data_IF_533614217082
#
_entry.id   IF_533614217082
#
_cell.length_a   1.000
_cell.length_b   1.000
_cell.length_c   1.000
_cell.angle_alpha   90.00
_cell.angle_beta   90.00
_cell.angle_gamma   90.00
#
_symmetry.space_group_name_H-M   'P 1'
#
loop_
_entity.id
_entity.type
_entity.pdbx_description
1 polymer ?
#
# COMPACT_ATOMS: atom_id res chain seq x y z
N UNK A 1 23.03 -11.74 -1.03
CA UNK A 1 23.09 -11.20 0.16
C UNK A 1 24.06 -10.02 0.13
N UNK A 2 23.35 -9.13 0.92
CA UNK A 2 23.63 -7.83 1.24
C UNK A 2 23.81 -7.72 2.55
N UNK A 3 25.03 -7.43 3.46
CA UNK A 3 25.34 -7.50 5.14
C UNK A 3 25.12 -6.05 5.42
N UNK A 4 24.87 -5.58 6.40
CA UNK A 4 24.84 -4.43 7.20
C UNK A 4 25.24 -4.59 8.75
N UNK A 5 26.49 -3.71 8.65
CA UNK A 5 26.87 -3.51 10.06
C UNK A 5 26.38 -2.06 10.86
N UNK A 6 25.74 -2.29 12.07
CA UNK A 6 25.17 -1.02 12.58
C UNK A 6 26.21 -1.08 13.66
N UNK A 7 26.47 -0.04 14.44
CA UNK A 7 27.36 0.36 15.90
C UNK A 7 26.81 1.72 16.15
N UNK A 8 27.37 1.53 17.48
CA UNK A 8 26.54 2.17 18.43
C UNK A 8 25.10 2.58 18.87
N UNK A 9 24.90 1.15 18.90
CA UNK A 9 23.69 1.38 19.12
C UNK A 9 23.17 1.06 20.82
N UNK A 10 22.70 1.85 21.07
CA UNK A 10 22.35 2.16 23.26
C UNK A 10 21.95 0.61 23.38
N UNK A 11 22.47 -0.05 24.66
CA UNK A 11 22.42 -1.04 25.17
C UNK A 11 21.29 -1.23 25.90
N UNK A 12 20.16 -0.32 26.00
CA UNK A 12 18.66 -0.30 26.48
C UNK A 12 18.18 -1.11 25.17
N UNK A 13 18.69 -0.65 23.93
CA UNK A 13 17.87 -0.63 22.48
C UNK A 13 18.25 -2.16 21.95
N UNK A 14 19.37 -2.78 22.36
CA UNK A 14 19.66 -3.80 22.21
C UNK A 14 19.31 -4.88 23.17
N UNK A 15 18.76 -4.36 24.46
CA UNK A 15 18.08 -5.60 25.35
C UNK A 15 16.74 -5.76 25.04
N UNK A 16 15.74 -4.71 24.44
CA UNK A 16 14.63 -4.73 24.03
C UNK A 16 14.31 -5.60 22.77
N UNK A 17 15.52 -5.44 21.99
CA UNK A 17 15.49 -6.15 20.84
C UNK A 17 16.07 -7.45 20.54
N UNK A 18 16.69 -8.02 22.07
CA UNK A 18 16.91 -9.33 22.44
C UNK A 18 15.39 -10.01 22.85
N UNK A 19 15.06 -9.29 23.94
CA UNK A 19 13.34 -9.72 24.91
C UNK A 19 12.70 -10.06 23.61
N UNK A 20 12.30 -8.99 22.38
CA UNK A 20 11.06 -9.28 21.62
C UNK A 20 11.95 -10.17 20.81
N UNK A 21 12.74 -10.66 20.29
CA UNK A 21 13.30 -12.32 19.49
C UNK A 21 13.75 -13.17 20.13
N UNK A 22 13.36 -13.19 21.55
CA UNK A 22 12.97 -14.80 22.38
C UNK A 22 11.53 -14.80 22.35
N UNK A 23 10.91 -13.26 23.06
CA UNK A 23 9.42 -13.66 22.61
C UNK A 23 8.91 -14.51 21.23
N UNK A 24 9.21 -14.44 20.14
CA UNK A 24 8.97 -14.35 19.09
C UNK A 24 10.02 -15.54 18.32
N UNK A 25 10.31 -16.35 19.24
CA UNK A 25 11.37 -17.46 18.54
C UNK A 25 12.17 -17.62 17.76
N UNK A 26 13.03 -16.37 17.43
CA UNK A 26 13.37 -15.85 16.86
C UNK A 26 15.22 -15.43 17.10
N UNK A 27 16.05 -15.49 16.23
CA UNK A 27 17.13 -14.74 16.14
C UNK A 27 17.08 -13.66 16.38
N UNK A 28 17.95 -12.58 17.09
CA UNK A 28 18.43 -11.36 16.93
C UNK A 28 18.44 -10.98 15.48
N UNK A 29 19.02 -11.42 14.28
CA UNK A 29 19.19 -10.79 13.22
C UNK A 29 17.83 -11.32 12.57
N UNK A 30 17.45 -12.51 12.47
CA UNK A 30 16.11 -12.67 11.60
C UNK A 30 15.16 -11.27 12.75
N UNK A 31 15.08 -10.76 13.44
CA UNK A 31 14.46 -9.95 14.07
C UNK A 31 14.74 -8.56 13.53
N UNK A 32 16.27 -8.24 13.15
CA UNK A 32 16.12 -6.89 13.05
C UNK A 32 15.87 -7.07 11.66
N UNK A 33 16.08 -7.59 10.91
CA UNK A 33 15.84 -8.36 8.81
C UNK A 33 14.20 -8.24 8.90
N UNK A 34 13.34 -8.54 10.04
CA UNK A 34 12.10 -8.72 9.66
C UNK A 34 11.39 -7.15 10.08
N UNK A 35 11.81 -6.68 10.86
CA UNK A 35 11.87 -4.76 11.30
C UNK A 35 11.95 -4.03 10.52
N UNK A 36 13.19 -4.15 9.91
CA UNK A 36 13.22 -3.99 8.37
C UNK A 36 12.67 -3.96 6.88
N UNK A 37 12.31 -5.16 6.95
CA UNK A 37 11.41 -5.77 6.37
C UNK A 37 9.92 -5.10 6.01
N UNK A 38 9.61 -5.09 7.40
CA UNK A 38 8.09 -4.61 7.81
C UNK A 38 7.91 -2.86 7.20
N UNK A 39 9.13 -2.70 8.05
CA UNK A 39 9.26 -0.35 7.41
C UNK A 39 9.17 -0.26 5.98
N UNK A 40 10.13 -1.33 5.49
CA UNK A 40 9.87 -1.59 4.05
C UNK A 40 8.83 -1.74 3.18
N UNK A 41 8.04 -2.37 3.57
CA UNK A 41 7.21 -2.87 3.07
C UNK A 41 5.99 -1.59 3.02
N UNK A 42 5.92 -1.08 4.52
CA UNK A 42 4.96 0.05 4.85
C UNK A 42 5.15 1.22 4.20
N UNK A 43 6.54 1.30 3.96
CA UNK A 43 7.38 2.68 3.34
C UNK A 43 6.79 2.50 1.68
N UNK A 44 7.35 1.64 1.33
CA UNK A 44 6.92 1.27 -0.18
C UNK A 44 5.18 1.40 -0.48
N UNK A 45 4.44 0.79 0.39
CA UNK A 45 3.09 1.09 -0.09
C UNK A 45 2.38 2.45 0.04
N UNK A 46 3.14 3.39 1.26
CA UNK A 46 2.78 4.59 1.33
C UNK A 46 2.94 5.13 0.17
N UNK A 47 4.53 4.80 -0.38
CA UNK A 47 5.30 6.12 -1.53
C UNK A 47 4.33 5.33 -2.73
N UNK A 48 3.78 4.26 -2.91
CA UNK A 48 3.11 3.36 -3.79
C UNK A 48 1.91 4.60 -4.36
N UNK A 49 1.18 4.22 -2.86
CA UNK A 49 -0.05 5.15 -2.70
C UNK A 49 -0.05 7.03 -2.85
N UNK A 50 1.39 7.42 -2.41
CA UNK A 50 2.01 8.34 -2.59
C UNK A 50 2.52 8.92 -4.02
N UNK A 51 2.92 7.72 -4.89
CA UNK A 51 3.00 8.23 -6.52
C UNK A 51 2.48 7.86 -7.54
N UNK A 52 1.73 7.03 -7.24
CA UNK A 52 0.30 6.26 -8.16
C UNK A 52 -0.72 7.14 -7.80
N UNK A 53 -0.33 8.07 -7.61
CA UNK A 53 -1.84 9.07 -8.26
C UNK A 53 -2.60 8.08 -9.10
N UNK A 54 -3.75 7.82 -9.27
CA UNK A 54 -4.54 6.95 -9.96
C UNK A 54 -4.79 7.79 -11.21
N UNK A 55 -5.21 8.94 -10.92
CA UNK A 55 -5.36 9.78 -12.08
C UNK A 55 -4.36 10.56 -12.75
N UNK A 56 -3.36 10.65 -12.78
CA UNK A 56 -2.36 10.53 -13.32
C UNK A 56 -1.81 9.68 -13.92
N UNK A 57 -2.11 8.21 -13.71
CA UNK A 57 -1.96 7.08 -14.11
C UNK A 57 -2.95 6.44 -15.45
N UNK A 58 -4.16 6.89 -15.09
CA UNK A 58 -5.53 7.08 -16.46
C UNK A 58 -4.85 7.96 -17.31
N UNK A 59 -4.38 9.17 -17.01
CA UNK A 59 -4.04 10.14 -17.58
C UNK A 59 -2.54 9.42 -18.75
N UNK A 60 -1.73 8.54 -18.09
CA UNK A 60 -0.36 8.15 -18.64
C UNK A 60 -1.06 7.68 -19.58
N UNK A 61 -1.72 6.75 -19.31
CA UNK A 61 -2.83 5.36 -19.78
C UNK A 61 -3.43 6.04 -21.39
N UNK A 62 -4.55 7.11 -20.94
CA UNK A 62 -5.08 7.56 -21.99
C UNK A 62 -3.78 8.28 -23.17
N UNK A 63 -3.06 9.10 -22.24
CA UNK A 63 -1.72 9.39 -23.56
C UNK A 63 -1.39 8.14 -24.27
N UNK A 64 -0.79 7.39 -23.27
CA UNK A 64 -0.05 6.28 -24.09
C UNK A 64 -0.73 5.87 -25.24
N UNK A 65 -2.43 5.54 -25.15
CA UNK A 65 -3.24 4.91 -26.40
C UNK A 65 -3.52 5.97 -26.80
N UNK A 66 -3.43 7.47 -27.26
CA UNK A 66 -3.46 8.21 -27.98
C UNK A 66 -5.30 8.64 -27.94
N UNK A 67 -5.50 8.27 -26.43
CA UNK A 67 -7.46 8.37 -26.32
C UNK A 67 -7.60 10.15 -26.01
N UNK A 68 -8.42 10.51 -26.44
CA UNK A 68 -8.25 12.64 -26.69
C UNK A 68 -9.19 12.66 -25.38
N UNK A 69 -10.22 11.08 -24.80
CA UNK A 69 -11.16 11.55 -23.65
C UNK A 69 -12.64 11.01 -24.20
N UNK A 70 -13.19 11.18 -23.30
CA UNK A 70 -14.90 11.00 -23.54
C UNK A 70 -15.73 12.14 -24.25
N UNK A 71 -16.05 11.85 -25.49
CA UNK A 71 -17.16 12.93 -25.84
C UNK A 71 -18.37 12.92 -25.04
N UNK A 72 -18.94 14.16 -24.83
CA UNK A 72 -20.13 13.95 -24.63
C UNK A 72 -21.51 13.01 -24.90
N UNK A 73 -21.43 11.88 -24.09
CA UNK A 73 -22.29 10.73 -24.75
C UNK A 73 -21.73 9.76 -25.39
N UNK A 74 -20.82 9.80 -25.49
CA UNK A 74 -20.03 8.41 -25.82
C UNK A 74 -20.53 7.01 -24.80
N UNK A 75 -20.05 7.72 -23.51
CA UNK A 75 -20.73 6.32 -22.66
C UNK A 75 -21.97 6.01 -22.34
N UNK A 76 -22.37 4.53 -22.70
CA UNK A 76 -23.71 4.17 -22.59
C UNK A 76 -24.44 4.34 -21.02
N UNK A 77 -24.89 5.73 -20.91
CA UNK A 77 -24.90 6.12 -19.52
C UNK A 77 -26.37 5.85 -19.69
N UNK A 78 -26.51 4.89 -18.58
CA UNK A 78 -28.04 4.57 -18.47
C UNK A 78 -28.86 5.66 -17.67
N UNK A 79 -30.27 5.91 -18.21
CA UNK A 79 -30.65 6.87 -17.88
C UNK A 79 -30.51 6.69 -16.12
N UNK A 80 -30.44 8.02 -15.47
CA UNK A 80 -30.74 7.87 -14.05
C UNK A 80 -31.97 7.37 -13.70
N UNK A 81 -32.23 6.30 -12.86
CA UNK A 81 -33.56 5.98 -12.32
C UNK A 81 -33.89 7.21 -11.18
N UNK A 82 -34.55 8.05 -11.66
CA UNK A 82 -34.99 9.08 -10.57
C UNK A 82 -35.82 8.66 -9.53
N UNK A 83 -36.24 7.49 -9.56
CA UNK A 83 -36.97 6.62 -8.68
C UNK A 83 -35.95 5.99 -7.72
N UNK A 84 -34.61 6.17 -7.04
CA UNK A 84 -33.88 6.02 -6.37
C UNK A 84 -34.11 5.96 -5.06
N UNK A 85 -35.33 5.42 -4.59
CA UNK A 85 -35.71 4.78 -3.35
C UNK A 85 -35.07 3.21 -3.78
N UNK A 86 -33.42 3.00 -2.40
CA UNK A 86 -32.67 2.30 -2.70
C UNK A 86 -34.16 1.05 -1.87
N UNK A 87 -33.66 0.26 -2.92
CA UNK A 87 -34.50 -1.01 -2.66
C UNK A 87 -33.90 -1.23 -0.86
N UNK A 88 -34.70 -1.74 0.11
CA UNK A 88 -34.26 -2.35 1.13
C UNK A 88 -33.44 -3.58 1.05
N UNK A 89 -32.55 -3.40 1.42
CA UNK A 89 -31.59 -5.00 0.92
C UNK A 89 -31.95 -6.37 2.14
N UNK A 90 -32.70 -7.16 1.46
CA UNK A 90 -33.09 -8.16 2.90
C UNK A 90 -32.09 -8.93 2.90
N UNK A 91 -31.89 -9.43 4.27
CA UNK A 91 -30.82 -10.60 4.75
C UNK A 91 -31.68 -11.42 5.36
N UNK A 92 -31.92 -12.36 4.01
CA UNK A 92 -32.69 -13.84 4.57
C UNK A 92 -31.47 -15.04 4.20
#
# INVERSE_FOLDING_TARGET
>A
MATLTIRKIPDEQIQQLKEVAEKNNRSMESQVRFILEEWLAGTVAHEITRKTNFYDEIREFMKNMDFEGLDKGELPLSERNSADSRQPVSFE
#
